data_IF_147826876580
#
_entry.id   IF_147826876580
#
_cell.length_a   1.000
_cell.length_b   1.000
_cell.length_c   1.000
_cell.angle_alpha   90.00
_cell.angle_beta   90.00
_cell.angle_gamma   90.00
#
_symmetry.space_group_name_H-M   'P 1'
#
loop_
_entity.id
_entity.type
_entity.pdbx_description
1 polymer ?
#
# COMPACT_ATOMS: atom_id res chain seq x y z
N UNK A 1 -50.51 16.77 -6.47
CA UNK A 1 -49.28 15.53 -6.45
C UNK A 1 -48.65 16.17 -6.75
N UNK A 2 -46.97 16.62 -6.02
CA UNK A 2 -46.01 17.28 -6.80
C UNK A 2 -45.27 15.95 -6.61
N UNK A 3 -44.83 15.76 -8.34
CA UNK A 3 -43.39 14.65 -7.97
C UNK A 3 -42.16 15.81 -7.63
N UNK A 4 -41.53 15.69 -6.80
CA UNK A 4 -40.26 15.97 -6.48
C UNK A 4 -39.41 14.64 -7.58
N UNK A 5 -38.58 15.46 -8.19
CA UNK A 5 -37.87 14.95 -9.33
C UNK A 5 -36.38 14.81 -8.11
N UNK A 6 -35.86 13.70 -8.20
CA UNK A 6 -34.63 13.74 -7.47
C UNK A 6 -33.90 13.68 -8.23
N UNK A 7 -32.77 15.08 -8.14
CA UNK A 7 -31.82 15.17 -8.93
C UNK A 7 -30.69 14.07 -8.55
N UNK A 8 -30.11 13.66 -9.47
CA UNK A 8 -29.11 12.73 -9.32
C UNK A 8 -27.55 12.84 -8.99
N UNK A 9 -27.39 12.52 -8.02
CA UNK A 9 -26.26 13.25 -7.53
C UNK A 9 -25.00 13.39 -7.87
N UNK A 10 -23.94 14.30 -8.18
CA UNK A 10 -22.90 14.19 -9.19
C UNK A 10 -22.21 12.73 -8.92
N UNK A 11 -21.88 12.03 -9.85
CA UNK A 11 -21.06 11.24 -9.90
C UNK A 11 -19.46 11.44 -9.85
N UNK A 12 -19.02 11.61 -8.77
CA UNK A 12 -18.09 11.58 -8.76
C UNK A 12 -16.80 10.62 -9.94
N UNK A 13 -16.22 11.32 -11.33
CA UNK A 13 -15.47 10.70 -11.54
C UNK A 13 -14.48 9.23 -10.69
N UNK A 14 -14.50 8.46 -10.98
CA UNK A 14 -13.79 7.08 -10.23
C UNK A 14 -11.98 7.67 -10.44
N UNK A 15 -11.29 7.34 -9.18
CA UNK A 15 -9.72 7.72 -9.18
C UNK A 15 -9.41 6.92 -9.93
N UNK A 16 -8.45 7.23 -11.69
CA UNK A 16 -7.71 6.23 -11.78
C UNK A 16 -6.13 6.19 -10.72
N UNK A 17 -6.01 4.87 -10.51
CA UNK A 17 -5.13 4.02 -9.77
C UNK A 17 -3.92 3.45 -10.52
N UNK A 18 -2.93 3.03 -10.90
CA UNK A 18 -1.62 1.91 -10.60
C UNK A 18 -1.75 1.69 -9.29
N UNK A 19 -1.76 0.19 -8.85
CA UNK A 19 -1.62 -0.44 -7.84
C UNK A 19 -0.02 -1.39 -8.28
N UNK A 20 0.51 -1.08 -7.29
CA UNK A 20 1.88 -1.40 -7.48
C UNK A 20 2.01 -2.14 -6.26
N UNK A 21 1.71 -3.65 -5.75
CA UNK A 21 1.76 -5.20 -4.82
C UNK A 21 3.13 -6.21 -5.13
N UNK A 22 3.33 -6.87 -4.29
CA UNK A 22 4.14 -7.96 -3.75
C UNK A 22 3.29 -9.20 -3.27
N UNK A 23 2.07 -9.66 -4.39
CA UNK A 23 0.80 -10.44 -3.93
C UNK A 23 1.33 -11.22 -2.93
N UNK A 24 0.94 -10.84 -1.60
CA UNK A 24 0.81 -11.59 -0.24
C UNK A 24 -0.69 -11.87 -0.02
N UNK A 25 -0.72 -12.02 1.15
CA UNK A 25 -2.46 -12.46 1.62
C UNK A 25 -3.10 -10.89 1.75
N UNK A 26 -2.75 -10.05 2.81
CA UNK A 26 -3.22 -8.93 2.93
C UNK A 26 -3.47 -7.95 1.51
N UNK A 27 -2.13 -8.11 0.40
CA UNK A 27 -2.16 -7.82 -0.67
C UNK A 27 -3.70 -8.07 -1.63
N UNK A 28 -4.08 -9.51 -1.54
CA UNK A 28 -5.25 -10.15 -1.76
C UNK A 28 -6.42 -9.44 -1.69
N UNK A 29 -6.24 -8.85 -0.29
CA UNK A 29 -7.84 -8.03 0.30
C UNK A 29 -7.17 -7.05 -0.31
N UNK A 30 -6.26 -6.20 -0.65
CA UNK A 30 -6.29 -4.99 -0.98
C UNK A 30 -6.95 -4.83 -2.26
N UNK A 31 -5.91 -5.63 -2.75
CA UNK A 31 -6.52 -5.55 -4.76
C UNK A 31 -7.67 -6.29 -4.89
N UNK A 32 -8.60 -6.72 -3.96
CA UNK A 32 -9.98 -7.16 -4.60
C UNK A 32 -11.07 -6.18 -3.38
N UNK A 33 -10.34 -5.25 -2.66
CA UNK A 33 -10.76 -3.72 -2.41
C UNK A 33 -11.00 -3.04 -3.23
N UNK A 34 -9.64 -3.00 -4.39
CA UNK A 34 -9.60 -1.68 -5.01
C UNK A 34 -10.91 -2.50 -6.39
N UNK A 35 -10.63 -3.42 -7.35
CA UNK A 35 -11.28 -3.71 -7.63
C UNK A 35 -12.98 -4.27 -7.69
N UNK A 36 -13.38 -3.81 -6.13
CA UNK A 36 -14.83 -3.99 -5.83
C UNK A 36 -15.55 -3.14 -5.43
N UNK A 37 -14.27 -1.72 -5.56
CA UNK A 37 -15.16 -0.27 -5.64
C UNK A 37 -14.84 0.57 -6.66
N UNK A 38 -16.43 0.86 -6.85
CA UNK A 38 -16.41 2.22 -7.57
C UNK A 38 -16.56 3.58 -8.19
N UNK A 39 -15.52 3.82 -6.99
CA UNK A 39 -14.63 4.63 -6.47
C UNK A 39 -13.05 4.56 -7.43
N UNK A 40 -12.78 3.74 -7.73
CA UNK A 40 -11.61 3.38 -8.16
C UNK A 40 -11.39 3.03 -9.57
N UNK A 41 -10.81 3.50 -10.57
CA UNK A 41 -10.91 2.94 -11.88
C UNK A 41 -8.90 2.43 -11.82
N UNK A 42 -9.03 1.07 -11.57
CA UNK A 42 -7.60 0.31 -11.68
C UNK A 42 -7.13 0.55 -13.13
N UNK A 43 -6.08 1.12 -13.51
CA UNK A 43 -5.57 1.26 -14.99
C UNK A 43 -4.50 0.40 -15.23
N UNK A 44 -3.56 -0.15 -14.05
CA UNK A 44 -2.64 -0.99 -14.07
C UNK A 44 -2.31 -1.94 -12.95
N UNK A 45 -1.81 -3.05 -13.34
CA UNK A 45 -1.15 -3.77 -11.96
C UNK A 45 0.50 -3.64 -12.25
N UNK A 46 0.89 -3.42 -11.52
CA UNK A 46 2.61 -3.69 -11.69
C UNK A 46 3.07 -4.21 -10.63
N UNK A 47 3.67 -5.47 -10.18
CA UNK A 47 4.02 -6.61 -9.98
C UNK A 47 5.70 -6.32 -9.14
N UNK A 48 6.03 -5.87 -7.66
CA UNK A 48 7.31 -6.05 -7.14
C UNK A 48 7.69 -7.25 -6.27
N UNK A 49 8.59 -7.76 -6.20
CA UNK A 49 9.18 -8.81 -4.82
C UNK A 49 8.89 -8.17 -3.43
N UNK A 50 8.25 -8.80 -2.82
CA UNK A 50 8.72 -8.70 -1.54
C UNK A 50 7.99 -9.85 -0.73
N UNK A 51 6.61 -9.78 -0.12
CA UNK A 51 5.84 -11.29 0.39
C UNK A 51 6.40 -12.47 -0.28
N UNK A 52 6.72 -12.52 -1.76
CA UNK A 52 7.07 -13.07 -1.99
C UNK A 52 8.25 -12.96 -3.62
N UNK A 53 8.52 -13.94 -4.40
CA UNK A 53 9.32 -13.46 -5.55
C UNK A 53 8.28 -12.90 -6.49
N UNK A 54 8.73 -11.93 -7.46
CA UNK A 54 8.31 -11.61 -8.25
C UNK A 54 7.55 -12.34 -9.37
N UNK A 55 8.19 -13.82 -9.68
CA UNK A 55 7.49 -14.81 -10.50
C UNK A 55 6.05 -15.19 -9.71
N UNK A 56 6.16 -15.76 -8.61
CA UNK A 56 5.06 -15.81 -7.84
C UNK A 56 4.14 -14.85 -7.59
N UNK A 57 4.64 -13.65 -7.45
CA UNK A 57 4.03 -12.52 -7.25
C UNK A 57 2.99 -12.08 -8.47
N UNK A 58 3.24 -12.45 -9.51
CA UNK A 58 2.96 -12.20 -10.88
C UNK A 58 2.12 -13.29 -11.39
N UNK A 59 2.50 -14.50 -10.61
CA UNK A 59 1.34 -15.05 -10.90
C UNK A 59 0.40 -15.51 -10.17
N UNK A 60 0.30 -14.84 -9.20
CA UNK A 60 -0.72 -14.25 -7.88
C UNK A 60 -1.51 -13.25 -8.91
N UNK A 61 -0.76 -12.53 -8.59
CA UNK A 61 -1.91 -10.71 -9.52
C UNK A 61 -2.49 -11.38 -10.74
N UNK A 62 -2.03 -12.14 -11.60
CA UNK A 62 -3.03 -12.96 -13.00
C UNK A 62 -4.04 -13.76 -12.48
N UNK A 63 -4.08 -14.44 -11.93
CA UNK A 63 -5.01 -15.72 -10.70
C UNK A 63 -6.13 -14.67 -10.34
N UNK A 64 -5.56 -13.31 -9.64
CA UNK A 64 -6.86 -12.95 -8.35
C UNK A 64 -7.73 -11.86 -9.62
N UNK A 65 -6.89 -11.31 -10.87
CA UNK A 65 -7.69 -10.32 -11.90
C UNK A 65 -8.26 -11.55 -12.57
N UNK A 66 -7.89 -12.97 -12.53
CA UNK A 66 -9.15 -13.73 -13.31
C UNK A 66 -10.10 -14.21 -13.19
N UNK A 67 -9.78 -14.53 -11.43
CA UNK A 67 -10.85 -14.70 -10.57
C UNK A 67 -11.87 -12.95 -10.91
N UNK A 68 -11.39 -12.31 -10.62
CA UNK A 68 -12.58 -10.50 -10.83
C UNK A 68 -12.81 -10.82 -11.87
N UNK A 69 -12.57 -10.98 -13.34
CA UNK A 69 -12.90 -11.07 -14.45
C UNK A 69 -12.51 -10.10 -14.72
N UNK A 70 -11.82 -9.49 -14.77
CA UNK A 70 -10.80 -7.86 -15.40
C UNK A 70 -9.82 -8.28 -15.83
N UNK A 71 -9.66 -9.11 -16.98
CA UNK A 71 -8.13 -9.47 -17.64
C UNK A 71 -8.27 -8.29 -18.49
N UNK A 72 -8.97 -7.19 -18.87
CA UNK A 72 -9.26 -5.77 -19.33
C UNK A 72 -7.94 -4.73 -18.47
N UNK A 73 -7.67 -5.49 -17.11
CA UNK A 73 -6.79 -4.32 -16.55
C UNK A 73 -4.99 -5.21 -16.73
N UNK A 74 -4.42 -4.49 -17.31
CA UNK A 74 -2.81 -4.36 -17.74
C UNK A 74 -1.99 -5.04 -16.41
N UNK A 75 -1.36 -6.53 -16.49
CA UNK A 75 -0.93 -7.04 -15.23
C UNK A 75 0.46 -7.10 -15.95
N UNK A 76 1.76 -6.12 -15.12
CA UNK A 76 2.93 -5.87 -15.62
C UNK A 76 3.61 -6.65 -14.54
N UNK A 77 4.80 -7.55 -14.87
CA UNK A 77 6.40 -7.57 -14.13
C UNK A 77 7.08 -6.58 -14.08
N UNK A 78 7.27 -6.46 -13.07
CA UNK A 78 8.29 -5.07 -12.39
C UNK A 78 10.01 -5.37 -12.02
N UNK A 79 10.64 -5.06 -11.10
CA UNK A 79 11.76 -5.58 -10.62
C UNK A 79 11.83 -7.28 -10.23
N UNK A 80 13.06 -7.30 -10.05
CA UNK A 80 13.21 -8.89 -9.64
C UNK A 80 13.75 -9.04 -8.20
N UNK A 81 13.97 -8.28 -8.20
CA UNK A 81 14.68 -7.92 -6.38
C UNK A 81 14.87 -6.47 -6.23
N UNK A 82 15.31 -5.90 -4.82
CA UNK A 82 15.58 -4.60 -4.38
C UNK A 82 16.88 -4.41 -5.00
N UNK A 83 16.90 -2.75 -4.98
CA UNK A 83 17.93 -2.20 -5.79
C UNK A 83 19.10 -2.47 -5.26
N UNK A 84 19.46 -2.70 -3.87
CA UNK A 84 20.83 -3.14 -3.33
C UNK A 84 20.89 -4.38 -2.78
N UNK A 85 19.87 -4.59 -1.46
CA UNK A 85 19.96 -5.44 -0.83
C UNK A 85 19.23 -7.12 -0.98
N UNK A 86 19.51 -8.30 -0.69
CA UNK A 86 19.00 -9.69 -0.52
C UNK A 86 17.57 -9.56 -0.15
N UNK A 87 16.39 -9.76 -1.62
CA UNK A 87 15.03 -10.08 -0.91
C UNK A 87 14.44 -10.64 0.03
N UNK A 88 14.05 -10.35 0.89
CA UNK A 88 13.16 -11.09 2.23
C UNK A 88 12.20 -11.39 1.92
N UNK A 89 11.58 -12.39 1.38
CA UNK A 89 10.17 -12.81 1.41
C UNK A 89 9.64 -13.29 2.52
N UNK A 90 8.15 -13.48 2.83
CA UNK A 90 7.57 -13.59 4.10
C UNK A 90 6.52 -14.78 3.99
N UNK A 91 7.10 -15.73 3.27
CA UNK A 91 6.20 -17.13 3.75
C UNK A 91 5.70 -17.32 4.67
N UNK A 92 6.07 -17.40 6.03
CA UNK A 92 5.06 -17.56 7.39
C UNK A 92 4.16 -16.60 7.28
N UNK A 93 3.90 -15.47 7.26
CA UNK A 93 2.95 -14.55 7.06
C UNK A 93 2.26 -14.79 5.90
N UNK A 94 2.10 -15.15 4.58
CA UNK A 94 1.54 -14.92 3.95
C UNK A 94 1.11 -16.49 3.13
N UNK A 95 1.43 -17.72 4.04
CA UNK A 95 1.40 -19.18 3.51
C UNK A 95 2.60 -19.48 1.75
N UNK A 96 2.85 -20.76 1.71
CA UNK A 96 3.62 -20.91 1.02
C UNK A 96 3.35 -20.38 -0.63
N UNK A 97 2.30 -20.29 -0.90
CA UNK A 97 2.14 -19.63 -2.07
C UNK A 97 1.51 -18.48 -2.03
N UNK A 98 1.92 -17.63 -1.17
CA UNK A 98 1.63 -15.80 -1.14
C UNK A 98 0.26 -15.61 -0.92
N UNK A 99 -0.77 -16.58 -0.94
CA UNK A 99 -2.53 -16.32 -0.65
C UNK A 99 -2.84 -17.10 0.49
N UNK A 100 -2.22 -17.11 1.25
CA UNK A 100 -2.57 -17.93 2.25
C UNK A 100 -2.64 -19.46 2.70
N UNK A 101 -1.87 -20.31 1.18
CA UNK A 101 -2.10 -21.60 1.16
C UNK A 101 -4.06 -22.01 -0.03
N UNK A 102 -4.22 -20.73 -0.46
CA UNK A 102 -5.82 -21.04 -0.96
C UNK A 102 -5.40 -21.14 -2.25
N UNK A 103 -5.60 -22.28 -2.82
CA UNK A 103 -5.65 -22.31 -4.40
C UNK A 103 -6.55 -21.77 -5.04
N UNK A 104 -5.84 -20.55 -6.41
CA UNK A 104 -6.32 -20.59 -7.30
C UNK A 104 -6.58 -21.05 -8.63
N UNK A 105 -7.44 -21.16 -9.50
CA UNK A 105 -7.36 -21.79 -10.53
C UNK A 105 -6.28 -20.60 -11.61
N UNK A 106 -5.60 -21.75 -12.88
CA UNK A 106 -4.90 -20.52 -13.43
C UNK A 106 -5.52 -19.71 -13.99
N UNK A 107 -4.65 -18.90 -14.18
CA UNK A 107 -5.10 -17.57 -14.55
C UNK A 107 -5.92 -17.53 -16.08
N UNK A 108 -6.90 -16.41 -16.85
CA UNK A 108 -6.92 -16.91 -18.14
C UNK A 108 -6.72 -15.18 -18.63
N UNK A 109 -6.37 -14.56 -17.67
CA UNK A 109 -5.42 -13.28 -18.14
C UNK A 109 -4.26 -13.24 -18.45
N UNK A 110 -3.23 -12.59 -19.44
CA UNK A 110 -2.38 -12.51 -20.09
C UNK A 110 -1.45 -11.36 -19.38
N UNK A 111 -0.21 -11.59 -18.99
CA UNK A 111 0.78 -11.36 -18.37
C UNK A 111 1.04 -10.02 -19.88
N UNK A 112 0.66 -8.42 -19.36
CA UNK A 112 1.64 -7.15 -20.28
C UNK A 112 3.27 -7.03 -20.11
N UNK A 113 3.41 -7.60 -21.42
CA UNK A 113 4.90 -7.29 -21.68
C UNK A 113 5.36 -6.49 -21.51
N UNK A 114 5.16 -4.99 -21.23
CA UNK A 114 5.88 -3.83 -20.71
C UNK A 114 6.42 -4.70 -19.29
N UNK A 115 8.20 -3.74 -19.30
CA UNK A 115 8.07 -3.90 -17.93
C UNK A 115 7.36 -2.68 -16.82
N UNK A 116 7.22 -3.28 -15.84
CA UNK A 116 6.17 -2.72 -14.50
C UNK A 116 6.35 -1.18 -14.47
N UNK A 117 7.52 -0.41 -14.21
CA UNK A 117 8.18 0.60 -14.07
C UNK A 117 7.96 1.68 -15.64
N UNK A 118 8.14 1.30 -16.72
CA UNK A 118 7.57 1.58 -18.27
C UNK A 118 6.16 1.91 -18.13
N UNK A 119 5.30 1.03 -17.91
CA UNK A 119 3.89 1.12 -17.56
C UNK A 119 3.75 1.74 -16.76
N UNK A 120 4.33 1.77 -15.81
CA UNK A 120 4.14 3.14 -14.73
C UNK A 120 4.36 4.62 -15.40
N UNK A 121 5.33 4.66 -16.15
CA UNK A 121 6.12 6.18 -16.76
C UNK A 121 4.64 6.46 -18.16
N UNK A 122 4.51 5.22 -19.03
CA UNK A 122 3.16 5.71 -20.17
C UNK A 122 2.04 5.91 -19.39
N UNK A 123 1.50 5.12 -18.45
CA UNK A 123 0.34 6.15 -17.97
C UNK A 123 0.35 7.05 -17.82
N UNK A 124 0.96 7.70 -16.87
CA UNK A 124 1.28 8.92 -16.42
C UNK A 124 1.46 9.51 -17.43
N UNK A 125 2.35 9.50 -18.69
CA UNK A 125 2.54 10.76 -19.26
C UNK A 125 0.89 10.69 -20.22
N UNK A 126 0.10 9.32 -20.07
CA UNK A 126 -0.98 9.54 -21.22
C UNK A 126 -2.33 10.24 -20.36
N UNK A 127 -2.13 10.50 -18.70
CA UNK A 127 -2.78 10.96 -18.07
C UNK A 127 -2.60 11.93 -16.75
N UNK A 128 -1.93 13.17 -17.61
CA UNK A 128 -0.86 13.82 -16.54
C UNK A 128 -1.87 14.49 -15.38
N UNK A 129 -1.79 14.28 -14.21
CA UNK A 129 -2.47 14.86 -13.15
C UNK A 129 -3.75 14.10 -12.59
N UNK A 130 -3.87 13.13 -13.10
CA UNK A 130 -4.72 12.21 -12.80
C UNK A 130 -4.88 11.23 -12.63
N UNK A 131 -3.67 10.31 -12.75
CA UNK A 131 -2.91 8.91 -11.80
C UNK A 131 -2.32 9.21 -10.35
N UNK A 132 -3.17 8.72 -9.39
CA UNK A 132 -2.66 7.81 -8.49
C UNK A 132 -1.91 6.68 -7.95
N UNK A 133 -0.47 6.95 -8.22
CA UNK A 133 -0.03 5.50 -7.34
C UNK A 133 -0.45 4.99 -6.05
N UNK A 134 -0.65 3.82 -6.42
CA UNK A 134 -1.34 3.20 -4.79
C UNK A 134 -0.12 1.87 -4.50
N UNK A 135 1.47 2.15 -4.58
CA UNK A 135 2.10 0.50 -4.18
C UNK A 135 1.29 0.26 -2.70
N UNK A 136 1.22 -0.80 -2.38
CA UNK A 136 1.08 -1.70 -1.35
C UNK A 136 2.34 -2.57 -1.02
N UNK A 137 3.07 -2.80 -2.10
CA UNK A 137 4.84 -3.61 -1.33
C UNK A 137 6.02 -2.74 -1.76
N UNK A 138 7.22 -3.17 -1.26
CA UNK A 138 8.83 -2.29 -1.53
C UNK A 138 8.57 -1.31 -2.82
N UNK A 139 8.88 -0.10 -2.55
CA UNK A 139 8.72 0.84 -3.40
C UNK A 139 10.09 0.89 -4.73
N UNK A 140 10.64 -0.22 -5.05
CA UNK A 140 11.34 -0.73 -5.58
C UNK A 140 11.04 0.16 -7.07
N UNK A 141 10.21 -0.48 -7.65
CA UNK A 141 9.14 0.14 -8.98
C UNK A 141 8.52 1.64 -9.04
N UNK A 142 8.72 2.16 -7.88
CA UNK A 142 8.31 3.28 -8.41
C UNK A 142 9.47 4.57 -8.48
N UNK A 143 10.26 4.06 -7.58
CA UNK A 143 11.51 4.03 -7.36
C UNK A 143 12.91 4.23 -8.77
N UNK A 144 12.33 3.10 -9.48
CA UNK A 144 12.93 3.03 -11.28
C UNK A 144 12.31 3.70 -12.36
N UNK A 145 10.63 3.53 -11.77
CA UNK A 145 10.15 4.55 -12.64
C UNK A 145 10.26 6.19 -12.62
N UNK A 146 10.92 6.43 -11.82
CA UNK A 146 11.23 8.19 -11.09
C UNK A 146 12.76 8.14 -11.81
N UNK A 147 13.39 7.09 -10.97
CA UNK A 147 15.37 7.28 -11.92
C UNK A 147 15.26 6.97 -13.44
N UNK A 148 14.37 6.77 -13.91
CA UNK A 148 14.16 6.33 -15.39
C UNK A 148 13.60 7.50 -16.31
N UNK A 149 12.59 8.30 -15.60
CA UNK A 149 11.82 9.69 -16.04
C UNK A 149 11.38 10.44 -15.12
N UNK A 150 12.41 11.05 -14.41
CA UNK A 150 11.96 12.08 -13.49
C UNK A 150 10.79 12.90 -13.96
N UNK A 151 10.29 13.14 -15.02
CA UNK A 151 9.48 13.90 -15.70
C UNK A 151 8.30 13.73 -14.93
N UNK A 152 8.29 12.44 -14.70
CA UNK A 152 6.44 12.06 -13.97
C UNK A 152 6.04 12.37 -12.58
N UNK A 153 7.17 13.08 -12.27
CA UNK A 153 6.80 13.12 -11.01
C UNK A 153 5.39 14.41 -10.89
N UNK A 154 6.18 15.83 -11.39
CA UNK A 154 4.91 16.89 -11.48
C UNK A 154 3.78 16.57 -11.80
N UNK A 155 3.40 14.88 -12.77
CA UNK A 155 2.45 14.63 -13.58
C UNK A 155 1.67 13.60 -12.73
N UNK A 156 2.22 12.84 -11.74
CA UNK A 156 1.66 12.25 -10.65
C UNK A 156 0.94 13.38 -9.96
N UNK A 157 -0.81 12.58 -9.39
CA UNK A 157 -1.66 13.38 -9.28
C UNK A 157 -1.17 13.21 -7.30
N UNK A 158 -0.88 12.12 -6.73
CA UNK A 158 -0.21 11.45 -5.56
C UNK A 158 -0.16 10.35 -5.51
N UNK A 159 0.83 10.49 -4.28
CA UNK A 159 1.17 8.80 -3.98
C UNK A 159 0.34 8.20 -2.58
N UNK A 160 0.01 7.27 -2.93
CA UNK A 160 -0.94 6.82 -1.29
C UNK A 160 -0.31 5.27 -0.89
N UNK A 161 1.08 4.92 -0.57
CA UNK A 161 1.93 4.69 -0.02
C UNK A 161 0.93 3.43 1.28
N UNK A 162 0.92 2.10 1.23
CA UNK A 162 1.20 1.30 2.38
C UNK A 162 2.48 1.03 2.62
N UNK A 163 3.40 1.64 4.19
CA UNK A 163 4.67 1.28 4.25
C UNK A 163 4.72 2.27 5.41
N UNK A 164 5.99 1.89 5.93
CA UNK A 164 6.31 2.97 7.05
C UNK A 164 5.90 2.78 8.41
N UNK A 165 6.50 2.99 9.53
CA UNK A 165 5.53 3.74 10.95
C UNK A 165 6.62 4.73 11.26
N UNK A 166 6.11 5.55 12.47
CA UNK A 166 6.66 6.76 13.23
C UNK A 166 6.61 6.26 14.65
N UNK A 167 6.33 4.88 14.72
CA UNK A 167 6.35 4.26 16.47
C UNK A 167 6.88 3.14 16.98
N UNK A 168 7.32 2.35 15.41
CA UNK A 168 8.23 1.34 15.60
C UNK A 168 7.98 0.49 14.22
N UNK A 169 8.57 -0.95 14.13
CA UNK A 169 8.36 -1.78 13.05
C UNK A 169 7.62 -3.24 13.49
N UNK A 170 7.68 -3.57 12.19
CA UNK A 170 6.98 -5.08 12.63
C UNK A 170 7.91 -6.30 11.66
N UNK A 171 9.35 -5.81 10.88
CA UNK A 171 10.29 -6.65 10.82
C UNK A 171 11.31 -6.60 11.70
N UNK A 172 12.06 -5.96 12.28
CA UNK A 172 12.32 -5.32 13.93
C UNK A 172 12.18 -4.29 14.69
N UNK A 173 12.59 -3.57 15.20
CA UNK A 173 12.20 -2.27 16.34
C UNK A 173 11.73 -1.23 15.42
N UNK A 174 12.42 -1.19 14.75
CA UNK A 174 12.73 -0.27 14.11
C UNK A 174 11.69 0.68 12.64
N UNK A 175 11.64 -0.80 11.85
CA UNK A 175 11.27 -0.83 10.36
C UNK A 175 10.07 -1.60 10.00
N UNK A 176 9.28 -0.56 8.69
CA UNK A 176 7.90 -1.88 8.82
C UNK A 176 8.30 -2.80 7.36
N UNK A 177 8.21 -4.03 6.89
CA UNK A 177 8.42 -4.62 6.14
C UNK A 177 8.76 -4.04 4.71
N UNK A 178 7.62 -3.23 4.04
CA UNK A 178 8.33 -2.74 2.61
C UNK A 178 8.94 -1.89 2.42
N UNK A 179 9.34 -1.11 3.59
CA UNK A 179 10.21 -0.07 3.41
C UNK A 179 11.44 -0.77 4.26
N UNK A 180 11.59 -1.67 4.57
CA UNK A 180 12.61 -2.57 5.18
C UNK A 180 13.30 -3.51 4.09
N UNK A 181 12.54 -3.76 3.13
CA UNK A 181 12.91 -4.61 1.98
C UNK A 181 13.75 -3.59 0.97
N UNK A 182 13.39 -2.68 0.34
CA UNK A 182 13.94 -1.64 0.09
C UNK A 182 13.71 -0.39 -0.18
N UNK A 183 15.03 0.03 1.15
CA UNK A 183 15.02 1.25 1.74
C UNK A 183 15.39 2.26 1.33
N UNK A 184 16.68 2.33 0.06
CA UNK A 184 17.05 2.96 -0.98
C UNK A 184 15.99 3.55 -1.84
N UNK A 185 15.08 2.60 -2.53
CA UNK A 185 13.84 2.83 -3.35
C UNK A 185 12.89 3.60 -2.22
N UNK A 186 12.81 3.75 -0.90
CA UNK A 186 11.71 4.12 -0.03
C UNK A 186 12.26 5.38 -0.41
N UNK A 187 13.56 5.49 0.02
CA UNK A 187 14.04 7.47 0.12
C UNK A 187 14.30 7.82 -1.12
N UNK A 188 14.33 7.39 -2.41
CA UNK A 188 13.89 7.69 -3.83
C UNK A 188 11.87 8.29 -3.54
N UNK A 189 11.35 7.72 -3.22
CA UNK A 189 9.92 8.18 -3.51
C UNK A 189 9.56 9.31 -2.41
N UNK A 190 10.40 9.22 -1.34
CA UNK A 190 9.97 10.05 -0.22
C UNK A 190 10.48 11.75 -0.74
N UNK A 191 11.86 11.38 -0.99
CA UNK A 191 12.74 12.82 -1.60
C UNK A 191 12.14 13.34 -3.13
N UNK A 192 10.77 12.44 -3.92
CA UNK A 192 10.54 12.46 -5.30
C UNK A 192 9.81 13.79 -5.24
N UNK A 193 8.98 14.68 -4.40
CA UNK A 193 8.51 16.10 -4.29
C UNK A 193 6.95 16.09 -4.59
N UNK A 194 6.58 14.92 -4.89
CA UNK A 194 4.78 14.56 -5.26
C UNK A 194 4.12 14.50 -4.11
N UNK A 195 2.43 14.78 -4.08
CA UNK A 195 2.16 14.87 -2.84
C UNK A 195 1.70 13.25 -2.41
N UNK A 196 2.34 12.92 -1.21
CA UNK A 196 2.49 11.38 -1.03
C UNK A 196 1.83 11.62 0.53
N UNK A 197 0.63 10.67 0.37
CA UNK A 197 0.06 9.94 2.03
C UNK A 197 1.13 8.44 2.26
N UNK A 198 1.51 8.77 3.10
CA UNK A 198 1.93 7.42 4.46
C UNK A 198 1.11 6.76 5.08
N UNK A 199 0.73 5.66 4.24
CA UNK A 199 -0.60 4.98 5.17
C UNK A 199 0.57 3.59 5.84
N UNK A 200 1.16 4.16 7.36
CA UNK A 200 1.92 3.23 8.00
C UNK A 200 0.88 2.26 9.00
N UNK A 201 2.13 1.58 10.07
CA UNK A 201 1.13 0.38 10.41
C UNK A 201 0.53 0.72 11.72
N UNK A 202 0.42 2.30 12.08
CA UNK A 202 -0.54 3.33 13.03
C UNK A 202 -1.87 2.91 12.61
N UNK A 203 -2.17 3.32 11.37
CA UNK A 203 -3.47 2.33 10.61
C UNK A 203 -3.68 1.23 10.60
N UNK A 204 -2.86 -0.19 10.52
CA UNK A 204 -3.37 -1.14 10.13
C UNK A 204 -3.27 -1.42 11.51
N UNK A 205 -2.41 -1.37 12.31
CA UNK A 205 -2.40 -2.13 14.31
C UNK A 205 -3.91 -1.56 14.66
N UNK A 206 -4.14 -0.57 14.61
CA UNK A 206 -5.62 -0.62 14.60
C UNK A 206 -6.95 -1.17 14.34
N UNK A 207 -6.73 -0.99 12.99
CA UNK A 207 -8.04 -1.54 12.01
C UNK A 207 -8.11 -3.11 11.71
N UNK A 208 -8.09 -3.49 13.17
CA UNK A 208 -7.86 -5.36 13.45
C UNK A 208 -9.20 -6.34 12.75
N UNK A 209 -9.05 -6.83 11.66
CA UNK A 209 -10.00 -7.39 11.05
C UNK A 209 -10.16 -9.01 12.08
N UNK A 210 -11.35 -8.32 13.18
CA UNK A 210 -11.92 -9.79 14.07
C UNK A 210 -12.47 -10.91 13.65
N UNK A 211 -12.89 -11.93 14.37
CA UNK A 211 -13.91 -13.06 14.14
C UNK A 211 -15.27 -11.97 13.85
N UNK A 212 -15.53 -11.29 14.16
CA UNK A 212 -16.79 -10.30 13.97
C UNK A 212 -16.89 -9.98 12.66
N UNK A 213 -16.10 -9.64 12.02
CA UNK A 213 -16.22 -8.92 10.08
C UNK A 213 -16.10 -10.52 9.42
N UNK A 214 -14.82 -11.64 10.23
CA UNK A 214 -15.29 -12.55 9.31
C UNK A 214 -16.58 -13.46 9.55
N UNK A 215 -17.28 -13.44 10.31
CA UNK A 215 -18.25 -13.86 9.99
C UNK A 215 -19.38 -13.24 9.34
N UNK A 216 -19.48 -11.98 9.09
CA UNK A 216 -19.84 -11.05 8.20
C UNK A 216 -19.43 -11.13 6.40
N UNK A 217 -18.62 -11.75 6.72
CA UNK A 217 -18.10 -11.76 4.99
C UNK A 217 -18.67 -14.06 4.83
N UNK A 218 -18.38 -14.23 5.86
CA UNK A 218 -19.35 -15.62 5.20
C UNK A 218 -20.57 -15.78 5.25
N UNK A 219 -21.77 -14.81 5.44
CA UNK A 219 -22.85 -14.79 5.04
C UNK A 219 -23.17 -14.78 3.60
N UNK A 220 -22.00 -14.15 2.74
CA UNK A 220 -22.08 -14.04 0.95
C UNK A 220 -21.03 -15.06 0.89
N UNK A 221 -21.92 -15.46 -0.25
CA UNK A 221 -20.84 -16.90 -1.24
C UNK A 221 -21.04 -16.24 -2.64
N UNK A 222 -19.54 -16.78 -3.21
CA UNK A 222 -19.28 -16.45 -4.46
C UNK A 222 -17.86 -16.51 -4.87
N UNK A 223 -17.53 -16.70 -5.86
CA UNK A 223 -15.91 -17.12 -6.15
C UNK A 223 -15.10 -15.89 -5.39
N UNK A 224 -14.92 -14.38 -5.72
CA UNK A 224 -14.47 -13.50 -4.82
C UNK A 224 -14.42 -13.87 -3.11
N UNK A 225 -15.73 -13.84 -2.93
CA UNK A 225 -16.22 -13.99 -1.53
C UNK A 225 -15.45 -15.13 -0.88
N UNK A 226 -15.75 -16.29 -1.16
CA UNK A 226 -14.95 -17.60 -0.34
C UNK A 226 -13.52 -17.38 -0.68
N UNK A 227 -13.09 -16.50 -1.41
CA UNK A 227 -11.47 -16.37 -1.79
C UNK A 227 -10.77 -15.45 -0.50
N UNK A 228 -11.27 -14.78 -0.16
CA UNK A 228 -11.17 -13.43 0.48
C UNK A 228 -11.36 -14.13 2.32
N UNK A 229 -12.40 -14.46 1.96
CA UNK A 229 -12.84 -15.43 3.38
C UNK A 229 -11.89 -16.08 3.44
N UNK A 230 -11.66 -17.10 3.22
CA UNK A 230 -10.94 -18.22 3.13
C UNK A 230 -9.10 -17.57 3.82
N UNK A 231 -8.84 -16.81 2.92
CA UNK A 231 -7.74 -15.47 3.28
C UNK A 231 -7.58 -14.94 4.97
N UNK A 232 -8.78 -13.91 4.59
CA UNK A 232 -8.94 -13.45 5.99
C UNK A 232 -8.86 -14.30 7.11
N UNK A 233 -9.40 -15.39 6.66
CA UNK A 233 -9.51 -16.63 8.07
C UNK A 233 -8.33 -17.30 8.33
N UNK A 234 -7.50 -17.26 7.93
CA UNK A 234 -6.23 -17.67 7.66
C UNK A 234 -5.16 -16.56 8.24
N UNK A 235 -5.10 -15.25 7.91
CA UNK A 235 -4.59 -14.18 8.37
C UNK A 235 -5.17 -14.07 10.23
N UNK A 236 -6.45 -14.18 10.53
CA UNK A 236 -7.02 -14.15 11.66
C UNK A 236 -6.67 -15.29 12.59
N UNK A 237 -6.60 -15.88 11.95
CA UNK A 237 -6.05 -17.58 12.74
C UNK A 237 -4.66 -17.48 12.83
N UNK A 238 -3.51 -16.87 11.82
CA UNK A 238 -2.34 -16.79 12.72
C UNK A 238 -1.98 -15.71 13.48
N UNK A 239 -3.31 -14.07 13.54
CA UNK A 239 -2.55 -13.42 14.60
C UNK A 239 -3.32 -13.63 15.73
N UNK A 240 -3.99 -14.86 15.53
CA UNK A 240 -4.28 -14.97 17.14
C UNK A 240 -3.51 -16.20 17.68
N UNK A 241 -2.60 -16.84 17.06
CA UNK A 241 -1.24 -17.53 17.59
C UNK A 241 -0.43 -16.39 18.31
N UNK A 242 -0.39 -15.22 18.04
CA UNK A 242 0.48 -14.24 18.93
C UNK A 242 -0.31 -13.41 19.53
N UNK A 243 -1.74 -13.78 19.81
CA UNK A 243 -2.81 -13.20 21.25
C UNK A 243 -3.05 -11.78 20.36
N UNK A 244 -2.95 -11.48 19.15
CA UNK A 244 -3.82 -10.56 18.36
C UNK A 244 -5.69 -10.83 18.59
N UNK A 245 -6.47 -10.23 18.35
CA UNK A 245 -7.89 -10.08 19.04
C UNK A 245 -8.43 -10.37 17.06
N UNK A 246 -7.52 -9.73 16.08
CA UNK A 246 -7.52 -9.73 15.10
C UNK A 246 -6.61 -9.45 14.13
N UNK A 247 -7.00 -9.69 12.86
CA UNK A 247 -5.76 -9.35 11.82
C UNK A 247 -5.79 -8.41 11.21
N UNK A 248 -3.94 -7.38 11.21
CA UNK A 248 -4.13 -6.23 10.78
C UNK A 248 -4.31 -5.98 9.78
N UNK A 249 -5.12 -4.75 9.00
CA UNK A 249 -5.35 -4.86 7.57
C UNK A 249 -4.46 -3.40 6.91
N UNK A 250 -2.83 -4.03 6.96
CA UNK A 250 -2.55 -3.11 6.36
C UNK A 250 -2.36 -2.95 4.70
N UNK A 251 -2.27 -3.10 3.94
CA UNK A 251 -2.29 -3.21 2.52
C UNK A 251 -4.06 -2.61 1.89
N UNK A 252 -5.31 -3.12 2.39
CA UNK A 252 -6.31 -2.47 2.68
C UNK A 252 -6.45 -1.16 2.90
N UNK A 253 -5.90 -1.20 3.90
CA UNK A 253 -6.18 0.40 4.63
C UNK A 253 -5.48 1.63 3.78
N UNK A 254 -4.72 1.77 2.75
CA UNK A 254 -3.91 2.18 1.72
C UNK A 254 -4.58 2.23 0.63
N UNK A 255 -5.57 1.35 -0.03
CA UNK A 255 -6.83 1.44 -0.43
C UNK A 255 -8.16 2.01 0.11
N UNK A 256 -8.46 2.27 0.90
CA UNK A 256 -9.11 2.16 1.50
C UNK A 256 -9.00 3.70 2.11
N UNK A 257 -8.03 4.48 2.25
CA UNK A 257 -7.67 6.23 2.20
C UNK A 257 -7.67 6.89 0.65
N UNK A 258 -7.78 6.06 0.02
CA UNK A 258 -7.47 5.77 -1.57
C UNK A 258 -9.45 6.39 -1.98
N UNK A 259 -9.84 5.31 -1.32
CA UNK A 259 -11.54 5.16 -1.63
C UNK A 259 -11.70 7.09 -0.77
N UNK A 260 -11.93 6.62 0.62
CA UNK A 260 -12.22 7.73 1.39
C UNK A 260 -11.28 8.46 2.49
N UNK A 261 -10.42 9.51 1.82
CA UNK A 261 -9.69 9.88 2.71
C UNK A 261 -9.88 10.32 4.07
N UNK A 262 -11.00 10.45 4.59
CA UNK A 262 -11.76 11.14 6.01
C UNK A 262 -12.12 9.61 6.65
N UNK A 263 -11.23 8.60 6.50
CA UNK A 263 -11.24 7.32 7.60
C UNK A 263 -9.93 7.94 8.45
N UNK A 264 -8.93 8.52 8.01
CA UNK A 264 -7.73 8.94 8.36
C UNK A 264 -7.38 9.82 8.96
N UNK A 265 -6.95 9.91 10.12
CA UNK A 265 -6.28 11.95 10.70
C UNK A 265 -4.92 11.23 9.82
N UNK A 266 -4.41 12.47 9.14
CA UNK A 266 -3.25 12.74 9.06
C UNK A 266 -2.25 13.80 9.48
N UNK A 267 -0.85 13.66 9.79
CA UNK A 267 -0.23 14.81 10.02
C UNK A 267 0.57 15.14 9.01
N UNK A 268 1.34 16.38 8.62
CA UNK A 268 1.98 16.75 7.83
C UNK A 268 3.32 16.73 8.61
N UNK A 269 4.36 16.42 7.89
CA UNK A 269 5.85 15.92 8.58
C UNK A 269 6.41 15.56 7.28
N UNK A 270 8.33 16.11 7.83
CA UNK A 270 8.97 15.61 7.08
C UNK A 270 9.36 14.30 7.29
N UNK A 271 9.38 13.17 6.45
CA UNK A 271 10.04 12.07 6.40
C UNK A 271 11.28 11.80 5.73
N UNK A 272 12.43 11.23 6.44
CA UNK A 272 13.52 10.45 5.82
C UNK A 272 13.55 8.70 5.97
N UNK A 273 13.99 8.28 5.47
CA UNK A 273 14.17 7.12 5.46
C UNK A 273 15.39 6.44 5.86
N UNK A 274 15.82 5.90 6.78
CA UNK A 274 17.06 4.93 7.28
C UNK A 274 17.73 4.47 6.22
N UNK A 275 19.21 4.27 5.50
CA UNK A 275 19.42 3.29 4.62
C UNK A 275 20.78 2.52 5.09
N UNK A 276 21.07 3.00 6.57
CA UNK A 276 22.59 2.97 6.89
C UNK A 276 22.54 2.19 8.25
N UNK A 277 21.40 2.78 8.96
CA UNK A 277 21.79 2.46 10.48
C UNK A 277 21.89 0.49 10.70
N UNK A 278 22.81 -0.09 11.07
CA UNK A 278 22.64 -0.96 11.76
C UNK A 278 21.60 -1.58 12.11
N UNK A 279 20.94 -0.77 13.23
CA UNK A 279 19.55 -1.22 14.07
C UNK A 279 18.39 -0.74 13.27
N UNK A 280 18.71 0.08 12.64
CA UNK A 280 17.04 1.30 12.09
C UNK A 280 17.54 0.97 10.58
N UNK A 281 18.05 0.53 9.98
CA UNK A 281 18.10 0.72 8.38
C UNK A 281 16.46 0.27 7.91
N UNK A 282 15.73 0.79 7.46
CA UNK A 282 14.41 0.98 6.98
C UNK A 282 13.06 1.36 7.43
N UNK A 283 14.00 2.56 8.62
CA UNK A 283 12.99 2.69 9.73
C UNK A 283 12.73 4.33 8.53
N UNK A 284 11.35 4.61 8.87
CA UNK A 284 10.72 6.17 8.39
C UNK A 284 10.70 6.87 9.46
N UNK A 285 11.87 7.91 9.46
CA UNK A 285 12.18 9.07 10.71
C UNK A 285 11.55 9.93 10.25
N UNK A 286 10.11 10.24 11.26
CA UNK A 286 8.94 11.54 11.07
C UNK A 286 9.55 12.76 11.36
N UNK A 287 9.71 13.99 11.17
CA UNK A 287 9.72 14.60 12.31
C UNK A 287 8.72 15.74 11.88
N UNK A 288 8.11 15.63 13.35
CA UNK A 288 7.06 16.12 13.98
C UNK A 288 7.30 17.41 14.49
N UNK A 289 8.25 17.98 14.30
CA UNK A 289 8.82 19.38 14.95
C UNK A 289 8.96 20.41 13.81
N UNK A 290 9.45 19.91 12.50
CA UNK A 290 9.28 20.70 11.37
C UNK A 290 10.33 21.87 11.65
N UNK A 291 11.32 21.03 12.59
CA UNK A 291 13.03 22.15 12.77
C UNK A 291 14.07 21.01 12.89
N UNK A 292 15.38 21.31 12.66
CA UNK A 292 16.33 20.70 12.96
C UNK A 292 17.39 21.92 13.82
N UNK A 293 17.99 21.24 14.98
CA UNK A 293 18.64 22.16 15.59
C UNK A 293 20.15 21.77 15.61
N UNK A 294 20.84 22.71 14.91
CA UNK A 294 22.14 22.68 14.89
C UNK A 294 23.29 22.88 15.97
N UNK A 295 23.37 21.76 16.51
CA UNK A 295 24.32 21.75 17.93
C UNK A 295 26.07 21.61 17.66
N UNK A 296 26.46 22.52 18.04
CA UNK A 296 28.09 22.39 18.42
C UNK A 296 28.49 22.48 19.63
N UNK A 297 29.43 21.54 19.43
CA UNK A 297 30.30 21.18 20.51
C UNK A 297 31.37 22.68 21.08
N UNK A 298 31.42 23.44 21.93
CA UNK A 298 32.23 24.74 22.24
C UNK A 298 32.63 24.41 23.62
N UNK A 299 34.01 23.63 23.53
CA UNK A 299 34.41 23.17 24.53
C UNK A 299 33.91 21.79 25.35
N UNK A 300 33.33 22.27 26.58
CA UNK A 300 32.84 21.01 27.36
C UNK A 300 31.25 20.83 27.45
N UNK A 301 30.43 21.92 26.27
CA UNK A 301 29.15 22.26 26.56
C UNK A 301 28.91 21.86 24.97
N UNK A 302 27.35 21.78 24.53
CA UNK A 302 26.80 22.12 23.10
C UNK A 302 25.93 22.90 23.12
N UNK A 303 25.86 23.94 22.16
CA UNK A 303 25.61 25.05 22.13
C UNK A 303 24.62 24.77 20.53
N UNK A 304 23.15 25.58 20.94
CA UNK A 304 22.77 25.33 19.50
C UNK A 304 23.10 26.67 18.78
N UNK A 305 23.97 26.48 17.24
CA UNK A 305 23.89 27.47 16.52
C UNK A 305 23.20 28.20 15.37
N UNK A 306 21.96 27.22 15.96
CA UNK A 306 21.16 27.59 14.47
C UNK A 306 19.59 26.52 14.69
N UNK A 307 18.89 26.64 14.19
CA UNK A 307 17.52 25.72 13.93
C UNK A 307 17.26 26.21 12.17
N UNK A 308 17.27 24.86 11.85
CA UNK A 308 16.33 24.69 10.14
C UNK A 308 15.03 25.09 10.46
N UNK A 309 14.26 24.83 9.62
CA UNK A 309 12.57 24.74 9.12
C UNK A 309 12.98 23.72 8.00
N UNK A 310 12.14 22.68 8.08
CA UNK A 310 11.91 21.86 7.49
C UNK A 310 10.27 21.36 6.72
N UNK A 311 10.36 21.71 5.77
CA UNK A 311 9.27 21.64 4.84
C UNK A 311 9.15 20.02 5.28
N UNK A 312 7.22 20.10 5.18
CA UNK A 312 6.51 18.74 5.15
C UNK A 312 6.87 18.01 4.02
N UNK A 313 7.34 16.54 3.85
CA UNK A 313 6.95 16.04 2.36
C UNK A 313 6.37 14.99 2.10
N UNK A 314 5.61 15.01 3.49
CA UNK A 314 4.55 13.59 3.27
C UNK A 314 3.67 13.98 4.22
N UNK A 315 1.99 13.36 3.92
CA UNK A 315 1.16 13.44 4.92
C UNK A 315 1.01 11.74 5.91
N UNK A 316 1.47 11.97 6.59
CA UNK A 316 0.87 10.59 7.68
C UNK A 316 0.02 10.27 8.41
N UNK A 317 -0.43 8.98 8.30
CA UNK A 317 -1.48 8.41 8.53
C UNK A 317 -1.48 8.33 10.23
N UNK A 318 -1.81 9.01 10.81
CA UNK A 318 -1.48 8.85 12.73
C UNK A 318 -2.52 8.26 13.16
N UNK A 319 -3.63 8.09 13.14
CA UNK A 319 -5.18 7.60 13.01
C UNK A 319 -6.34 7.33 11.91
N UNK A 320 -6.71 6.66 12.63
CA UNK A 320 -8.18 5.24 11.43
C UNK A 320 -9.71 5.33 12.35
N UNK A 321 -10.40 5.20 11.50
CA UNK A 321 -11.95 5.27 11.59
C UNK A 321 -12.30 3.87 11.28
N UNK A 322 -11.52 2.83 12.39
CA UNK A 322 -11.43 1.13 12.29
C UNK A 322 -12.61 0.97 11.93
N UNK A 323 -13.64 1.11 12.69
CA UNK A 323 -15.45 0.16 12.58
C UNK A 323 -15.37 0.69 11.07
N UNK A 324 -15.54 2.04 10.49
CA UNK A 324 -16.08 2.50 9.61
C UNK A 324 -15.42 2.00 8.15
N UNK A 325 -13.95 1.88 8.56
CA UNK A 325 -12.90 1.00 7.60
C UNK A 325 -13.41 -0.84 6.98
N UNK A 326 -13.72 -1.00 7.91
CA UNK A 326 -13.36 -2.70 8.10
C UNK A 326 -15.22 -2.36 7.59
N UNK A 327 -16.10 -2.07 7.97
CA UNK A 327 -17.56 -1.85 7.54
C UNK A 327 -17.53 -1.65 5.89
N UNK A 328 -16.51 -0.60 5.44
CA UNK A 328 -16.58 -0.08 4.34
C UNK A 328 -16.01 -1.75 3.50
N UNK A 329 -14.43 -2.25 3.77
CA UNK A 329 -14.34 -3.45 3.21
C UNK A 329 -14.98 -4.49 2.89
N UNK A 330 -15.93 -5.58 3.91
CA UNK A 330 -17.27 -6.00 4.14
C UNK A 330 -17.88 -5.79 2.82
N UNK A 331 -18.43 -4.44 3.36
CA UNK A 331 -19.74 -4.02 2.17
C UNK A 331 -18.90 -4.23 0.42
N UNK A 332 -17.72 -3.81 0.39
CA UNK A 332 -17.62 -3.78 -1.21
C UNK A 332 -16.80 -5.06 -1.39
N UNK A 333 -16.54 -6.12 -0.21
CA UNK A 333 -16.11 -7.48 -0.66
C UNK A 333 -17.51 -8.51 -0.78
N UNK A 334 -19.04 -8.09 -0.49
CA UNK A 334 -20.15 -8.86 -0.48
C UNK A 334 -21.11 -8.18 -1.46
N UNK A 335 -20.38 -7.02 -2.09
CA UNK A 335 -21.12 -6.85 -3.48
C UNK A 335 -22.52 -5.54 -2.88
N UNK A 336 -22.11 -5.12 -1.55
CA UNK A 336 -23.29 -4.11 -0.89
C UNK A 336 -23.05 -2.77 -0.71
#
# INVERSE_FOLDING_TARGET
MCLLAALPLPAFAAKKIIFDTDPGSDDALALMLALNSPELDVRAITVVPGNVTAAMGLENALRMVSLANRCDIPVAAGAQHPLFQKLITAEFWHGKNGLANVELAPSKCKVDSRFGPDLIIQLVHASPHEITLVPVGPLTNIALAVEKDPSIVPLVKEVILMGGSISGGNVNAAAEANIYNDPEAAQIVFQGGWPLTMVGLEVGDKALFTQKYLDQLGQTHGPINDFIYAVAKYLVNLSGTFGSPGAPMYDPSAVAVAIDPTLVKVQEMHVDVETRGEFTRGETVGNRHGMVEHNVLRGDRYVIEGVDKVSPNAKVCVDVDADRFLQLFVSRIRGK
#
